data_IF_711036925252
#
_entry.id   IF_711036925252
#
_cell.length_a   1.000
_cell.length_b   1.000
_cell.length_c   1.000
_cell.angle_alpha   90.00
_cell.angle_beta   90.00
_cell.angle_gamma   90.00
#
_symmetry.space_group_name_H-M   'P 1'
#
loop_
_entity.id
_entity.type
_entity.pdbx_description
1 polymer ?
#
# COMPACT_ATOMS: atom_id res chain seq x y z
N UNK A 1 3.45 -12.50 -17.95
CA UNK A 1 3.79 -11.92 -16.30
C UNK A 1 2.96 -12.09 -15.70
N UNK A 2 2.84 -12.54 -14.13
CA UNK A 2 1.82 -12.81 -13.43
C UNK A 2 1.43 -11.47 -12.52
N UNK A 3 2.59 -11.12 -11.91
CA UNK A 3 2.23 -9.87 -11.20
C UNK A 3 3.47 -8.48 -11.82
N UNK A 4 2.91 -7.10 -11.22
CA UNK A 4 3.83 -6.14 -11.60
C UNK A 4 4.25 -5.74 -9.99
N UNK A 5 5.54 -4.94 -10.28
CA UNK A 5 5.01 -4.03 -8.78
C UNK A 5 5.19 -2.19 -9.48
N UNK A 6 4.37 -1.48 -9.06
CA UNK A 6 4.48 -0.14 -8.83
C UNK A 6 5.64 0.18 -7.78
N UNK A 7 6.46 0.63 -8.27
CA UNK A 7 7.98 1.28 -7.27
C UNK A 7 9.32 2.10 -8.06
N UNK A 8 9.20 2.89 -7.22
CA UNK A 8 10.25 3.63 -7.12
C UNK A 8 11.41 3.57 -6.21
N UNK A 9 11.85 2.50 -5.94
CA UNK A 9 12.38 1.94 -4.71
C UNK A 9 12.75 2.97 -3.67
N UNK A 10 11.94 3.60 -3.22
CA UNK A 10 11.79 4.67 -2.44
C UNK A 10 12.73 5.91 -2.45
N UNK A 11 13.00 6.14 -4.33
CA UNK A 11 13.75 7.20 -4.75
C UNK A 11 15.15 6.41 -4.91
N UNK A 12 15.76 5.75 -4.18
CA UNK A 12 16.96 5.43 -3.78
C UNK A 12 17.95 5.29 -4.91
N UNK A 13 17.34 4.71 -6.03
CA UNK A 13 18.59 4.26 -6.93
C UNK A 13 18.44 5.53 -8.09
N UNK A 14 17.29 6.11 -8.57
CA UNK A 14 17.07 7.48 -9.17
C UNK A 14 16.32 8.06 -8.52
N UNK A 15 16.68 9.18 -8.23
CA UNK A 15 15.89 10.35 -7.79
C UNK A 15 15.34 11.36 -8.66
N UNK A 16 14.12 12.13 -8.40
CA UNK A 16 13.04 13.24 -9.40
C UNK A 16 12.31 11.97 -10.33
N UNK A 17 12.23 11.23 -9.13
CA UNK A 17 10.94 10.31 -10.24
C UNK A 17 9.59 10.58 -9.28
N UNK A 18 8.42 10.50 -10.19
CA UNK A 18 7.42 10.55 -9.45
C UNK A 18 6.99 9.65 -8.44
N UNK A 19 6.71 9.68 -7.24
CA UNK A 19 6.02 8.62 -6.14
C UNK A 19 4.81 7.63 -6.91
N UNK A 20 5.25 6.52 -6.14
CA UNK A 20 4.51 5.27 -6.79
C UNK A 20 2.95 5.85 -6.81
N UNK A 21 2.46 6.63 -5.59
CA UNK A 21 0.70 6.85 -5.53
C UNK A 21 0.69 7.22 -6.63
N UNK A 22 1.57 8.32 -7.11
CA UNK A 22 0.97 9.31 -8.48
C UNK A 22 0.80 8.58 -9.68
N UNK A 23 1.58 7.67 -9.72
CA UNK A 23 1.76 6.87 -11.30
C UNK A 23 0.52 5.67 -11.32
N UNK A 24 0.51 5.30 -9.84
CA UNK A 24 -0.46 4.08 -9.81
C UNK A 24 -1.58 3.99 -10.49
N UNK A 25 -2.73 5.30 -10.37
CA UNK A 25 -3.62 5.16 -11.24
C UNK A 25 -3.47 4.88 -12.39
N UNK A 26 -2.74 5.52 -13.17
CA UNK A 26 -2.62 5.13 -14.78
C UNK A 26 -1.96 4.14 -15.28
N UNK A 27 -1.40 3.26 -14.46
CA UNK A 27 -0.98 1.94 -14.82
C UNK A 27 -2.21 0.97 -14.14
N UNK A 28 -2.49 1.09 -13.12
CA UNK A 28 -3.87 0.15 -13.02
C UNK A 28 -4.82 0.05 -14.22
N UNK A 29 -5.52 1.91 -14.57
CA UNK A 29 -6.26 1.64 -15.75
C UNK A 29 -5.88 1.19 -16.74
N UNK A 30 -4.48 0.87 -17.31
CA UNK A 30 -3.99 -0.01 -18.50
C UNK A 30 -3.83 -1.51 -17.96
N UNK A 31 -3.64 -1.77 -17.11
CA UNK A 31 -3.32 -3.41 -16.51
C UNK A 31 -4.20 -4.00 -15.83
N UNK A 32 -5.21 -3.45 -14.86
CA UNK A 32 -6.28 -3.78 -14.48
C UNK A 32 -6.82 -5.25 -14.61
N UNK A 33 -7.31 -6.18 -13.86
CA UNK A 33 -7.61 -7.18 -14.63
C UNK A 33 -6.59 -7.85 -15.07
N UNK A 34 -5.62 -7.54 -15.72
CA UNK A 34 -4.86 -8.63 -16.50
C UNK A 34 -3.18 -9.22 -16.20
N UNK A 35 -3.13 -8.52 -14.97
CA UNK A 35 -1.91 -9.05 -14.09
C UNK A 35 -2.20 -8.26 -12.55
N UNK A 36 -1.92 -9.09 -11.50
CA UNK A 36 -2.15 -8.52 -10.09
C UNK A 36 -1.09 -7.16 -10.25
N UNK A 37 -1.58 -6.26 -9.19
CA UNK A 37 -0.49 -4.95 -8.91
C UNK A 37 -0.09 -4.49 -7.55
N UNK A 38 1.26 -4.81 -7.62
CA UNK A 38 1.60 -4.46 -6.41
C UNK A 38 2.15 -3.16 -5.91
N UNK A 39 2.09 -2.43 -4.81
CA UNK A 39 2.37 -1.20 -4.81
C UNK A 39 3.42 -0.91 -3.59
N UNK A 40 4.26 -0.02 -3.89
CA UNK A 40 5.08 0.34 -2.68
C UNK A 40 5.17 1.79 -2.11
N UNK A 41 6.04 2.12 -1.63
CA UNK A 41 7.15 3.39 -1.34
C UNK A 41 5.43 4.59 -0.67
N UNK A 42 6.18 4.73 0.47
CA UNK A 42 5.86 5.38 1.79
C UNK A 42 4.29 5.03 2.60
N UNK A 43 4.29 4.06 2.14
CA UNK A 43 3.62 3.32 3.56
C UNK A 43 3.70 2.80 4.66
N UNK A 44 3.53 3.57 5.51
CA UNK A 44 3.42 3.38 7.16
C UNK A 44 2.20 3.00 7.72
N UNK A 45 1.39 3.24 7.35
CA UNK A 45 -0.13 3.28 8.09
C UNK A 45 -1.46 2.43 7.60
N UNK A 46 -2.24 1.96 8.45
CA UNK A 46 -3.26 0.85 7.71
C UNK A 46 -4.18 1.71 6.57
N UNK A 47 -3.81 3.25 7.05
CA UNK A 47 -4.88 4.68 5.94
C UNK A 47 -4.00 4.55 4.90
N UNK A 48 -2.55 4.27 4.74
CA UNK A 48 -1.88 4.59 3.55
C UNK A 48 -2.25 2.84 3.10
N UNK A 49 -2.37 1.63 3.40
CA UNK A 49 -2.50 0.86 2.74
C UNK A 49 -4.35 0.80 2.11
N UNK A 50 -5.25 1.69 3.00
CA UNK A 50 -6.41 1.34 1.77
C UNK A 50 -6.53 2.62 0.82
N UNK A 51 -5.41 4.08 0.85
CA UNK A 51 -5.62 4.64 -0.15
C UNK A 51 -4.97 3.87 -1.73
N UNK A 52 -3.50 3.19 -1.02
CA UNK A 52 -3.10 2.46 -2.72
C UNK A 52 -4.01 1.54 -2.76
N UNK A 53 -4.56 0.86 -2.58
CA UNK A 53 -5.63 0.13 -2.49
C UNK A 53 -6.97 0.45 -3.38
N UNK A 54 -7.25 1.79 -3.33
CA UNK A 54 -8.12 2.72 -4.21
C UNK A 54 -7.75 3.58 -4.96
N UNK A 55 -6.11 3.34 -4.77
CA UNK A 55 -5.42 3.80 -6.38
C UNK A 55 -5.09 2.79 -7.22
N UNK A 56 -5.95 1.73 -6.68
CA UNK A 56 -5.88 0.06 -8.04
C UNK A 56 -4.67 -0.59 -7.29
N UNK A 57 -3.96 -0.55 -6.47
CA UNK A 57 -3.25 -2.13 -5.85
C UNK A 57 -4.10 -2.88 -5.33
N UNK A 58 -3.76 -3.95 -5.66
CA UNK A 58 -4.27 -5.33 -5.40
C UNK A 58 -3.80 -5.43 -3.97
N UNK A 59 -2.64 -5.34 -3.58
CA UNK A 59 -1.46 -5.32 -2.81
C UNK A 59 -0.72 -4.28 -2.20
N UNK A 60 -0.18 -4.67 -1.21
CA UNK A 60 1.33 -3.38 -1.03
C UNK A 60 2.17 -3.67 -0.24
N UNK A 61 3.57 -3.58 -0.69
CA UNK A 61 4.91 -3.67 0.07
C UNK A 61 5.15 -2.86 1.04
N UNK A 62 5.70 -3.24 2.37
CA UNK A 62 6.09 -1.98 3.33
C UNK A 62 8.08 -2.70 3.42
N UNK A 63 8.46 -1.39 3.30
CA UNK A 63 10.10 -2.13 3.26
C UNK A 63 10.58 -1.68 4.70
N UNK A 64 11.54 -0.26 4.63
CA UNK A 64 11.76 0.49 5.49
C UNK A 64 10.60 0.51 7.58
N UNK A 65 9.66 0.83 7.47
CA UNK A 65 8.82 0.26 8.66
C UNK A 65 9.09 -1.13 9.24
N UNK A 66 9.18 -1.56 8.60
CA UNK A 66 9.66 -3.39 9.02
C UNK A 66 11.06 -3.58 9.37
N UNK A 67 11.81 -2.77 8.47
CA UNK A 67 13.41 -3.39 9.06
C UNK A 67 13.58 -1.97 10.52
N UNK A 68 12.75 -1.25 10.26
CA UNK A 68 12.87 -0.41 12.40
C UNK A 68 12.21 -1.06 13.25
N UNK A 69 11.08 -1.86 12.69
CA UNK A 69 10.02 -2.81 14.10
C UNK A 69 11.24 -3.82 14.38
N UNK A 70 11.78 -4.66 13.20
CA UNK A 70 12.76 -5.67 13.26
C UNK A 70 13.80 -5.61 14.15
N UNK A 71 14.68 -4.36 14.21
CA UNK A 71 15.61 -4.11 14.59
C UNK A 71 15.10 -3.46 16.24
N UNK A 72 13.99 -2.97 16.51
CA UNK A 72 13.22 -2.26 17.51
C UNK A 72 13.15 -3.44 18.29
N UNK A 73 12.52 -4.50 17.89
CA UNK A 73 11.58 -5.37 18.69
C UNK A 73 11.70 -6.72 18.13
N UNK A 74 12.72 -7.05 17.59
CA UNK A 74 12.40 -8.45 16.86
C UNK A 74 11.47 -9.17 16.56
N UNK A 75 11.11 -10.43 16.67
CA UNK A 75 9.86 -10.38 16.27
C UNK A 75 8.68 -9.67 16.92
N UNK A 76 8.44 -9.32 18.26
CA UNK A 76 8.04 -8.59 18.86
C UNK A 76 7.41 -7.56 18.37
N UNK A 77 8.07 -7.19 17.66
CA UNK A 77 8.44 -5.86 17.24
C UNK A 77 7.53 -5.68 15.89
N UNK A 78 7.75 -6.33 14.98
CA UNK A 78 7.53 -6.87 13.68
C UNK A 78 5.67 -7.19 13.91
N UNK A 79 5.32 -8.17 14.96
CA UNK A 79 4.35 -8.82 15.47
C UNK A 79 3.05 -7.27 15.51
N UNK A 80 3.87 -6.64 16.65
CA UNK A 80 3.43 -5.24 17.21
C UNK A 80 2.99 -4.33 15.88
N UNK A 81 3.86 -4.42 14.97
CA UNK A 81 3.81 -3.26 13.87
C UNK A 81 2.61 -4.08 12.97
N UNK A 82 2.55 -4.88 12.61
CA UNK A 82 1.57 -5.52 11.91
C UNK A 82 0.19 -5.74 12.37
N UNK A 83 -0.51 -5.89 13.79
CA UNK A 83 -0.97 -4.99 14.41
C UNK A 83 -1.58 -4.10 14.43
N UNK A 84 -0.93 -3.07 14.56
CA UNK A 84 -1.09 -1.78 14.36
C UNK A 84 -1.59 -1.20 12.74
N UNK A 85 -0.95 -2.16 11.93
CA UNK A 85 -1.62 -1.74 10.20
C UNK A 85 -2.93 -2.22 10.40
N UNK A 86 -3.10 -3.26 10.84
CA UNK A 86 -4.44 -4.56 10.55
C UNK A 86 -5.34 -3.78 11.30
N UNK A 87 -5.21 -3.01 12.67
CA UNK A 87 -6.13 -2.15 13.28
C UNK A 87 -6.65 -0.72 12.77
N UNK A 88 -5.57 0.42 12.25
CA UNK A 88 -5.72 1.30 11.50
C UNK A 88 -6.13 0.76 9.97
N UNK A 89 -6.21 -0.41 9.31
CA UNK A 89 -6.97 -0.08 8.09
C UNK A 89 -8.54 -0.40 8.49
N UNK A 90 -8.86 -2.01 9.36
CA UNK A 90 -10.05 -1.87 9.71
C UNK A 90 -10.37 -0.70 9.63
N UNK A 91 -10.42 0.37 11.01
CA UNK A 91 -10.97 1.41 11.65
C UNK A 91 -10.89 2.11 10.47
N UNK A 92 -9.97 2.47 9.62
CA UNK A 92 -9.97 3.24 8.05
C UNK A 92 -11.20 2.45 7.41
N UNK A 93 -11.25 1.14 6.86
CA UNK A 93 -12.17 0.74 6.16
C UNK A 93 -14.03 0.94 6.75
N UNK A 94 -14.00 0.54 8.03
CA UNK A 94 -15.60 0.92 8.75
C UNK A 94 -15.95 2.54 7.86
N UNK A 95 -14.71 3.47 8.71
CA UNK A 95 -14.78 5.13 8.33
C UNK A 95 -15.18 5.50 6.69
N UNK A 96 -14.82 4.41 5.80
CA UNK A 96 -15.05 4.37 4.82
C UNK A 96 -16.45 3.95 4.29
N UNK A 97 -16.56 2.97 4.99
CA UNK A 97 -17.96 2.03 4.72
C UNK A 97 -17.82 0.41 3.90
N UNK A 98 -16.39 0.07 3.92
CA UNK A 98 -15.86 -0.65 3.05
C UNK A 98 -16.01 -2.15 4.34
N UNK A 99 -16.80 -3.12 3.65
CA UNK A 99 -16.82 -4.52 4.88
C UNK A 99 -15.80 -5.23 4.17
N UNK A 100 -15.14 -5.36 2.94
CA UNK A 100 -14.07 -5.92 2.42
C UNK A 100 -13.15 -5.07 1.91
N UNK A 101 -11.68 -5.84 1.47
CA UNK A 101 -10.69 -5.16 0.80
C UNK A 101 -11.17 -5.51 -0.62
N UNK A 102 -12.20 -6.07 -0.88
CA UNK A 102 -12.24 -6.17 -2.34
C UNK A 102 -13.32 -4.72 -2.47
N UNK A 103 -14.27 -4.23 -1.21
CA UNK A 103 -14.97 -2.64 -1.44
C UNK A 103 -13.75 -2.02 -1.80
N UNK A 104 -13.13 -1.72 -1.45
CA UNK A 104 -11.83 -0.47 -1.78
C UNK A 104 -12.08 -0.01 -3.02
N UNK A 105 -12.18 1.10 -3.49
CA UNK A 105 -12.08 0.99 -5.05
C UNK A 105 -11.72 2.86 -4.77
N UNK A 106 -12.13 3.49 -5.84
CA UNK A 106 -11.57 4.71 -6.07
C UNK A 106 -12.31 5.73 -5.24
N UNK A 107 -13.44 5.18 -4.90
CA UNK A 107 -14.03 6.38 -3.77
C UNK A 107 -14.23 6.57 -2.59
N UNK A 108 -12.73 5.86 -2.29
CA UNK A 108 -12.25 6.49 -0.94
C UNK A 108 -11.33 7.41 -0.78
N UNK A 109 -11.04 7.79 -2.11
CA UNK A 109 -9.71 8.82 -2.63
C UNK A 109 -10.61 10.26 -2.41
N UNK A 110 -10.42 11.26 -2.09
CA UNK A 110 -11.13 12.24 -2.29
C UNK A 110 -10.08 13.30 -3.83
N UNK A 111 -10.36 13.52 -4.57
CA UNK A 111 -10.04 13.87 -5.87
C UNK A 111 -10.68 15.66 -6.21
#
# INVERSE_FOLDING_TARGET
VDAIVVSNHGGRVLDCTPGACEVLPKIADAVKGKVTILADGGVRTGLDVLKMIGLGADAVLIGRPFVTASFGGATDGVETYVNKLQSELSSSMILTGCQTIKDIDGKVIYK
#
